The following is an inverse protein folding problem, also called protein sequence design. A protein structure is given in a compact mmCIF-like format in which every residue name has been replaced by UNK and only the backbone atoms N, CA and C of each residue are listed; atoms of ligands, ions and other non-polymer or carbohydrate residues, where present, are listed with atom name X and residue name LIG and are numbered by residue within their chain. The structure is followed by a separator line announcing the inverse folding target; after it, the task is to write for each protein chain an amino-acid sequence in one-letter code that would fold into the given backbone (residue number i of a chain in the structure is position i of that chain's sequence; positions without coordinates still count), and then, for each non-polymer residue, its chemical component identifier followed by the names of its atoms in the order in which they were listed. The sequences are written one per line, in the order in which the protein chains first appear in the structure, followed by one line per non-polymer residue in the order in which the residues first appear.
data_IF_221319060833
#
_entry.id   IF_221319060833
#
_cell.length_a   1.000
_cell.length_b   1.000
_cell.length_c   1.000
_cell.angle_alpha   90.00
_cell.angle_beta   90.00
_cell.angle_gamma   90.00
#
_symmetry.space_group_name_H-M   'P 1'
#
loop_
_entity.id
_entity.type
_entity.pdbx_description
1 polymer ?
#
# COMPACT_ATOMS: atom_id res chain seq x y z
N UNK A 1 2.41 21.61 -0.56
CA UNK A 1 1.86 20.10 -1.29
C UNK A 1 3.46 19.08 -0.84
N UNK A 2 2.72 18.14 -0.77
CA UNK A 2 4.01 17.15 -0.58
C UNK A 2 3.03 15.99 -1.26
N UNK A 3 4.07 15.03 -1.54
CA UNK A 3 3.74 13.57 -2.64
C UNK A 3 3.99 12.19 -1.77
N UNK A 4 3.41 11.19 -1.83
CA UNK A 4 3.58 10.09 -0.83
C UNK A 4 4.64 9.45 -1.61
N UNK A 5 5.48 8.49 -0.46
CA UNK A 5 5.27 8.72 0.78
C UNK A 5 5.90 9.92 1.70
N UNK A 6 4.85 10.61 2.69
CA UNK A 6 4.96 11.67 2.89
C UNK A 6 6.27 11.47 3.79
N UNK A 7 6.62 10.33 4.66
CA UNK A 7 7.99 10.90 5.46
C UNK A 7 8.87 9.45 5.46
N UNK A 8 9.32 9.18 5.62
CA UNK A 8 10.38 7.57 5.92
C UNK A 8 9.47 6.73 7.45
N UNK A 9 9.20 7.47 8.03
CA UNK A 9 8.96 7.02 9.75
C UNK A 9 8.05 7.60 10.08
N UNK A 10 7.00 7.23 10.91
CA UNK A 10 6.25 7.54 11.83
C UNK A 10 6.34 8.68 12.55
N UNK A 11 7.25 8.66 13.12
CA UNK A 11 7.84 9.74 13.81
C UNK A 11 8.28 11.30 13.45
N UNK A 12 8.52 11.24 12.14
CA UNK A 12 8.64 12.43 11.31
C UNK A 12 7.18 12.93 10.93
N UNK A 13 6.22 11.64 10.36
CA UNK A 13 4.98 12.02 10.41
C UNK A 13 4.40 13.30 11.53
N UNK A 14 4.04 12.65 12.57
CA UNK A 14 3.86 13.17 14.15
C UNK A 14 4.23 14.60 13.88
N UNK A 15 5.97 14.84 13.53
CA UNK A 15 6.65 16.30 13.78
C UNK A 15 6.20 16.99 12.78
N UNK A 16 5.87 16.43 11.38
CA UNK A 16 5.11 17.05 10.36
C UNK A 16 3.90 17.80 10.72
N UNK A 17 3.14 16.70 11.65
CA UNK A 17 1.81 17.03 12.08
C UNK A 17 2.00 18.23 13.36
N UNK A 18 2.93 18.38 14.21
CA UNK A 18 3.34 19.16 15.36
C UNK A 18 3.60 20.66 14.44
N UNK A 19 4.46 20.41 13.00
CA UNK A 19 4.48 21.66 13.00
C UNK A 19 4.22 22.19 12.28
N UNK A 20 2.88 21.63 11.42
CA UNK A 20 1.83 22.10 10.66
C UNK A 20 0.51 22.56 11.44
N UNK A 21 0.82 22.65 12.62
CA UNK A 21 -0.24 22.89 13.82
C UNK A 21 0.37 24.44 14.40
N UNK A 22 1.40 24.37 14.31
CA UNK A 22 2.62 25.51 15.26
C UNK A 22 2.26 26.71 14.68
N UNK A 23 2.73 26.55 13.11
CA UNK A 23 2.99 26.84 12.25
C UNK A 23 1.63 27.74 11.45
N UNK A 24 0.54 27.31 11.90
CA UNK A 24 -0.89 27.11 11.27
C UNK A 24 -0.77 27.22 9.39
N UNK A 25 0.02 25.88 9.13
CA UNK A 25 0.11 25.70 7.60
C UNK A 25 -1.03 25.24 6.96
N UNK A 26 -1.45 25.24 6.12
CA UNK A 26 -2.23 24.49 5.24
C UNK A 26 -1.10 23.25 4.78
N UNK A 27 -1.74 22.18 4.89
CA UNK A 27 -1.16 21.18 4.19
C UNK A 27 -2.00 20.13 3.44
N UNK A 28 -1.39 19.93 2.18
CA UNK A 28 -1.99 18.63 1.10
C UNK A 28 -1.18 17.56 0.68
N UNK A 29 -1.52 16.22 1.32
CA UNK A 29 -0.75 15.16 1.08
C UNK A 29 -1.50 14.81 -0.62
N UNK A 30 -0.52 14.74 -1.43
CA UNK A 30 -1.14 14.22 -2.86
C UNK A 30 -0.88 12.48 -2.61
N UNK A 31 -2.15 12.54 -2.50
CA UNK A 31 -3.15 10.63 -2.87
C UNK A 31 -3.93 10.74 -4.23
N UNK A 32 -3.23 10.52 -5.47
CA UNK A 32 -4.21 10.63 -6.53
C UNK A 32 -5.78 9.95 -6.63
N UNK A 33 -5.28 8.78 -5.96
CA UNK A 33 -6.61 8.00 -6.21
C UNK A 33 -7.93 8.53 -5.19
N UNK A 34 -7.39 9.28 -4.18
CA UNK A 34 -8.04 9.60 -2.90
C UNK A 34 -9.19 11.08 -3.93
N UNK A 35 -8.99 11.40 -4.98
CA UNK A 35 -9.42 12.36 -5.27
C UNK A 35 -10.51 12.12 -6.38
N UNK A 36 -10.29 10.55 -6.59
CA UNK A 36 -11.08 9.79 -7.95
C UNK A 36 -12.27 9.47 -7.53
N UNK A 37 -13.35 9.47 -8.35
CA UNK A 37 -14.98 9.09 -8.10
C UNK A 37 -14.61 7.44 -7.48
N UNK A 38 -13.55 6.35 -8.21
CA UNK A 38 -13.72 5.31 -7.35
C UNK A 38 -13.58 5.35 -5.76
N UNK A 39 -13.15 5.51 -4.87
CA UNK A 39 -13.04 5.99 -3.48
C UNK A 39 -13.97 6.27 -2.95
N UNK A 40 -15.04 7.00 -3.63
CA UNK A 40 -16.04 7.89 -3.32
C UNK A 40 -17.40 7.01 -3.21
N UNK A 41 -17.25 6.22 -4.45
CA UNK A 41 -18.59 4.76 -4.83
C UNK A 41 -18.20 4.21 -3.66
N UNK A 42 -17.08 3.64 -3.54
CA UNK A 42 -16.94 2.40 -2.32
C UNK A 42 -17.14 2.61 -0.79
N UNK A 43 -17.08 4.26 -0.67
CA UNK A 43 -17.40 4.75 0.78
C UNK A 43 -19.14 4.83 0.91
N UNK A 44 -19.29 5.02 -0.46
CA UNK A 44 -20.95 5.56 -0.29
C UNK A 44 -21.94 4.31 -0.32
N UNK A 45 -21.36 3.21 -1.21
CA UNK A 45 -22.05 1.55 -1.12
C UNK A 45 -21.63 1.02 0.00
N UNK A 46 -20.18 1.20 0.61
CA UNK A 46 -20.46 0.53 2.16
C UNK A 46 -20.80 1.43 3.41
N UNK A 47 -21.68 2.61 3.44
CA UNK A 47 -22.09 2.94 4.05
C UNK A 47 -23.60 3.04 3.54
N UNK A 48 -23.89 2.41 2.48
CA UNK A 48 -25.50 2.30 2.26
C UNK A 48 -25.55 0.51 2.56
N UNK A 49 -24.84 -0.19 2.66
CA UNK A 49 -25.10 -1.39 3.46
C UNK A 49 -24.93 -2.18 1.97
N UNK A 50 -23.90 -2.01 1.16
CA UNK A 50 -24.47 -3.14 0.07
C UNK A 50 -24.27 -4.26 0.09
N UNK A 51 -22.49 -4.53 0.97
CA UNK A 51 -22.42 -5.70 0.91
C UNK A 51 -22.76 -6.15 2.94
N UNK A 52 -23.43 -5.32 3.35
CA UNK A 52 -23.22 -5.37 4.58
C UNK A 52 -22.29 -4.89 5.99
N UNK A 53 -22.43 -5.43 6.78
CA UNK A 53 -20.94 -5.15 7.98
C UNK A 53 -19.63 -6.30 7.52
N UNK A 54 -18.82 -5.49 6.93
CA UNK A 54 -16.93 -5.69 6.77
C UNK A 54 -16.44 -6.36 7.63
N UNK A 55 -15.97 -7.89 7.91
CA UNK A 55 -15.43 -8.44 8.25
C UNK A 55 -14.04 -8.73 7.76
N UNK A 56 -13.52 -8.63 6.95
CA UNK A 56 -12.22 -8.92 6.29
C UNK A 56 -11.52 -8.05 5.68
N UNK A 57 -10.99 -7.63 5.28
CA UNK A 57 -10.21 -6.99 3.96
C UNK A 57 -8.85 -7.38 3.28
N UNK A 58 -9.00 -7.94 1.84
CA UNK A 58 -7.62 -8.38 1.55
C UNK A 58 -7.02 -6.97 0.42
N UNK A 59 -6.28 -6.67 0.59
CA UNK A 59 -5.35 -5.38 -0.32
C UNK A 59 -3.89 -6.27 -0.82
N UNK A 60 -3.67 -5.63 -2.03
CA UNK A 60 -2.54 -6.32 -2.42
C UNK A 60 -2.02 -5.47 -3.55
N UNK A 61 -0.49 -6.01 -3.93
CA UNK A 61 0.01 -5.08 -4.86
C UNK A 61 1.34 -5.92 -5.73
N UNK A 62 1.33 -5.39 -6.54
CA UNK A 62 2.55 -5.95 -7.76
C UNK A 62 3.55 -5.55 -7.55
N UNK A 63 4.05 -4.34 -6.80
CA UNK A 63 5.24 -4.36 -6.07
C UNK A 63 6.05 -5.19 -5.24
N UNK A 64 7.46 -5.57 -5.13
CA UNK A 64 8.09 -4.31 -5.53
C UNK A 64 8.51 -5.05 -7.09
N UNK A 65 8.93 -3.51 -7.77
CA UNK A 65 9.06 -3.68 -8.84
C UNK A 65 10.59 -3.19 -9.35
N UNK A 66 11.34 -3.61 -8.24
CA UNK A 66 12.86 -2.72 -7.75
C UNK A 66 13.64 -4.23 -6.73
N UNK A 67 14.55 -3.84 -6.93
CA UNK A 67 15.46 -5.38 -5.85
C UNK A 67 14.80 -5.16 -4.66
N UNK A 68 14.50 -5.89 -4.48
CA UNK A 68 14.27 -6.44 -2.26
C UNK A 68 14.81 -7.73 -2.22
N UNK A 69 14.78 -7.98 -1.00
CA UNK A 69 15.56 -9.38 -0.55
C UNK A 69 17.26 -9.28 -0.30
N UNK A 70 17.68 -8.80 -1.11
CA UNK A 70 19.25 -8.56 -1.21
C UNK A 70 19.99 -7.75 -0.71
N UNK A 71 21.35 -8.82 -0.16
CA UNK A 71 22.44 -7.86 0.41
C UNK A 71 22.46 -6.60 0.21
N UNK A 72 23.50 -6.10 0.34
CA UNK A 72 24.69 -4.62 0.23
C UNK A 72 25.53 -5.42 -1.00
N UNK A 73 25.94 -4.61 -2.02
CA UNK A 73 26.67 -5.02 -3.03
C UNK A 73 28.38 -4.56 -2.00
N UNK A 74 28.77 -5.79 -2.54
CA UNK A 74 30.31 -5.66 -2.29
C UNK A 74 31.11 -4.61 -3.08
N UNK A 75 31.04 -4.12 -4.16
CA UNK A 75 31.61 -3.23 -5.21
C UNK A 75 31.09 -1.65 -5.28
N UNK A 76 32.55 -1.02 -5.04
CA UNK A 76 32.74 0.25 -5.03
C UNK A 76 32.83 0.96 -5.86
N UNK A 77 32.56 1.31 -6.93
CA UNK A 77 32.53 2.49 -7.91
C UNK A 77 32.84 3.59 -7.46
N UNK A 78 33.34 4.08 -8.87
CA UNK A 78 33.85 5.81 -8.02
C UNK A 78 32.42 6.15 -8.15
N UNK A 79 32.37 7.30 -7.57
CA UNK A 79 30.59 8.30 -7.83
C UNK A 79 30.95 9.10 -8.82
N UNK A 80 30.04 9.12 -10.11
CA UNK A 80 30.02 9.98 -11.22
C UNK A 80 30.35 11.46 -10.74
N UNK A 81 31.35 11.63 -11.71
CA UNK A 81 30.97 13.23 -11.54
C UNK A 81 29.70 14.35 -11.70
N UNK A 82 29.01 13.44 -11.69
CA UNK A 82 27.56 14.05 -11.91
C UNK A 82 26.75 13.96 -10.33
N UNK A 83 26.95 13.55 -9.89
CA UNK A 83 25.90 12.91 -8.23
C UNK A 83 26.78 13.79 -7.66
N UNK A 84 26.37 14.39 -6.78
CA UNK A 84 26.83 14.93 -5.21
C UNK A 84 26.36 13.60 -4.49
N UNK A 85 27.18 12.67 -4.09
CA UNK A 85 26.63 11.32 -3.16
C UNK A 85 26.25 11.81 -1.44
N UNK A 86 27.46 12.32 -1.34
CA UNK A 86 26.80 13.00 0.15
C UNK A 86 25.60 13.95 0.34
N UNK A 87 24.95 14.81 -0.73
CA UNK A 87 23.86 15.29 -0.87
C UNK A 87 22.58 14.05 -1.24
N UNK A 88 22.97 13.14 -2.24
CA UNK A 88 21.94 12.48 -2.26
C UNK A 88 21.76 10.83 -0.95
N UNK A 89 22.80 10.84 -0.23
CA UNK A 89 22.31 10.29 1.00
C UNK A 89 21.96 10.71 2.23
N UNK A 90 21.98 12.60 2.46
CA UNK A 90 21.40 13.21 2.89
C UNK A 90 21.42 12.71 4.28
N UNK A 91 20.54 12.50 5.50
CA UNK A 91 20.61 12.10 6.80
C UNK A 91 20.79 10.39 6.78
N UNK A 92 20.79 9.53 6.11
CA UNK A 92 21.10 8.31 5.99
C UNK A 92 22.94 7.97 6.36
N UNK A 93 23.08 6.80 7.35
CA UNK A 93 24.16 6.53 7.41
C UNK A 93 25.04 6.36 6.28
N UNK A 94 26.69 7.41 6.57
CA UNK A 94 27.59 6.66 5.15
C UNK A 94 27.42 5.50 4.51
N UNK A 95 27.77 5.45 3.66
CA UNK A 95 27.92 4.03 2.79
C UNK A 95 28.68 4.51 1.18
N UNK A 96 29.52 3.56 0.92
CA UNK A 96 30.51 4.02 -0.39
C UNK A 96 28.79 3.63 -1.57
N UNK A 97 29.25 4.89 -2.81
CA UNK A 97 28.59 4.84 -3.95
C UNK A 97 28.07 3.17 -4.73
N UNK A 98 27.27 3.34 -5.18
CA UNK A 98 26.98 1.93 -6.04
C UNK A 98 25.48 1.98 -6.85
N UNK A 99 25.80 1.70 -7.98
CA UNK A 99 24.38 1.80 -8.49
C UNK A 99 23.23 1.21 -8.49
N UNK A 100 22.91 0.17 -7.50
CA UNK A 100 22.21 -0.57 -7.01
C UNK A 100 20.67 -0.22 -6.38
N UNK A 101 21.65 1.27 -5.76
CA UNK A 101 20.70 1.98 -5.10
C UNK A 101 19.49 3.51 -5.54
N UNK A 102 19.85 3.07 -7.09
CA UNK A 102 19.56 4.52 -8.08
C UNK A 102 19.11 3.73 -9.02
N UNK A 103 18.67 4.82 -10.02
CA UNK A 103 17.73 5.73 -9.21
C UNK A 103 16.26 5.81 -8.91
N UNK A 104 15.50 4.05 -8.87
CA UNK A 104 14.45 3.31 -8.31
C UNK A 104 14.55 2.74 -7.78
N UNK A 105 15.52 2.14 -7.20
CA UNK A 105 16.18 0.81 -6.50
C UNK A 105 16.64 1.39 -4.88
N UNK A 106 16.76 2.32 -4.55
CA UNK A 106 16.26 2.98 -3.03
C UNK A 106 14.59 2.47 -2.68
N UNK A 107 14.09 2.42 -3.00
CA UNK A 107 12.68 2.23 -2.46
C UNK A 107 12.92 0.46 -1.83
N UNK A 108 13.81 -0.41 -1.95
CA UNK A 108 13.95 -1.13 -1.44
C UNK A 108 14.97 -1.50 -0.34
N UNK A 109 16.05 -0.25 0.14
CA UNK A 109 16.75 -0.09 0.67
C UNK A 109 15.86 0.37 1.88
N UNK A 110 16.84 -0.24 3.28
CA UNK A 110 15.92 0.46 4.88
C UNK A 110 16.51 1.75 4.89
N UNK A 111 18.16 2.35 4.37
CA UNK A 111 18.16 3.30 4.63
C UNK A 111 17.74 4.72 4.21
N UNK A 112 16.59 4.40 3.19
CA UNK A 112 15.63 5.50 1.67
C UNK A 112 14.78 5.23 1.62
N UNK A 113 14.13 4.00 1.60
CA UNK A 113 13.21 3.31 1.03
C UNK A 113 11.79 3.00 2.11
N UNK A 114 10.60 2.51 1.81
CA UNK A 114 9.92 2.31 2.26
C UNK A 114 9.03 0.96 1.90
N UNK A 115 9.55 0.48 0.89
CA UNK A 115 9.02 -0.71 0.67
C UNK A 115 8.34 -0.69 -0.18
N UNK A 116 7.44 -2.25 -0.89
CA UNK A 116 5.98 -2.08 -1.61
C UNK A 116 5.47 -1.27 -0.65
N UNK A 117 4.99 -1.75 1.09
CA UNK A 117 4.11 -1.58 1.13
C UNK A 117 3.93 -0.18 1.43
N UNK A 118 5.05 1.01 1.65
CA UNK A 118 5.29 2.03 1.76
C UNK A 118 5.11 2.83 0.12
N UNK A 119 5.73 2.27 -0.40
CA UNK A 119 5.27 2.62 -1.95
C UNK A 119 4.02 2.99 -2.63
N UNK A 120 2.77 2.01 -1.97
CA UNK A 120 1.82 1.61 -2.88
C UNK A 120 1.07 1.47 -1.52
N UNK A 121 0.77 1.60 -0.46
CA UNK A 121 -0.07 1.15 0.40
C UNK A 121 -0.86 2.32 0.88
N UNK A 122 -0.29 3.56 0.28
CA UNK A 122 -0.94 5.27 0.87
C UNK A 122 -2.23 4.87 -0.60
N UNK A 123 -2.20 4.26 -1.77
CA UNK A 123 -2.92 3.50 -2.83
C UNK A 123 -3.97 2.94 -3.08
N UNK A 124 -4.19 1.92 -2.08
CA UNK A 124 -4.33 0.87 -2.18
C UNK A 124 -5.26 1.15 -1.25
N UNK A 125 -4.58 0.93 0.32
CA UNK A 125 -5.41 1.25 1.72
C UNK A 125 -6.17 2.35 1.95
N UNK A 126 -6.40 3.59 1.15
CA UNK A 126 -6.90 4.61 1.20
C UNK A 126 -8.30 4.58 1.23
N UNK A 127 -9.23 3.73 0.10
CA UNK A 127 -10.20 3.90 0.61
C UNK A 127 -10.81 2.40 1.39
N UNK A 128 -10.02 1.50 1.68
CA UNK A 128 -10.52 1.14 3.43
C UNK A 128 -10.14 1.53 4.31
N UNK A 129 -9.53 2.67 4.37
CA UNK A 129 -8.68 3.52 5.48
C UNK A 129 -10.40 4.52 5.50
N UNK A 130 -10.97 5.31 4.16
CA UNK A 130 -11.58 5.85 5.11
C UNK A 130 -13.61 5.25 4.53
N UNK A 131 -13.70 4.50 3.59
CA UNK A 131 -14.68 4.26 3.35
C UNK A 131 -14.99 3.08 5.10
N UNK A 132 -14.42 2.57 5.69
CA UNK A 132 -14.12 1.74 7.06
C UNK A 132 -14.10 2.86 8.20
N UNK A 133 -13.68 4.14 8.08
CA UNK A 133 -13.52 4.78 9.00
C UNK A 133 -11.99 4.38 10.04
N UNK A 134 -10.93 4.01 9.69
CA UNK A 134 -10.03 3.30 10.63
C UNK A 134 -9.41 4.31 10.93
N UNK A 135 -8.86 4.30 11.87
CA UNK A 135 -7.56 4.99 12.74
C UNK A 135 -6.77 4.01 13.04
N UNK A 136 -5.78 3.71 14.39
CA UNK A 136 -5.17 2.44 15.19
C UNK A 136 -5.51 1.15 14.88
N UNK A 137 -4.61 0.32 14.72
CA UNK A 137 -5.00 -1.55 14.50
C UNK A 137 -4.81 -1.85 16.26
N UNK A 138 -5.03 -2.58 16.86
CA UNK A 138 -5.12 -2.84 18.01
C UNK A 138 -3.98 -3.97 18.09
N UNK A 139 -3.40 -4.42 16.90
CA UNK A 139 -2.55 -5.55 16.67
C UNK A 139 -1.88 -5.35 15.45
N UNK A 140 -0.50 -5.75 14.87
CA UNK A 140 -0.23 -6.10 13.84
C UNK A 140 0.83 -7.27 13.66
N UNK A 141 0.71 -8.10 12.98
CA UNK A 141 1.60 -9.06 12.38
C UNK A 141 2.12 -9.17 10.87
N UNK A 142 3.71 -9.45 10.64
CA UNK A 142 4.14 -10.13 10.18
C UNK A 142 4.66 -11.02 9.62
N UNK A 143 4.48 -11.53 8.37
CA UNK A 143 5.10 -12.69 7.67
C UNK A 143 5.85 -12.42 6.68
N UNK A 144 7.36 -12.93 6.38
CA UNK A 144 8.30 -12.53 5.53
C UNK A 144 9.01 -13.67 4.24
N UNK A 145 8.91 -13.40 3.64
CA UNK A 145 9.20 -14.21 2.37
C UNK A 145 10.57 -14.63 2.84
N UNK A 146 11.28 -16.07 3.63
CA UNK A 146 12.71 -16.54 3.38
C UNK A 146 13.28 -17.44 2.15
N UNK A 147 14.14 -16.74 1.54
CA UNK A 147 14.87 -17.94 0.40
C UNK A 147 16.15 -18.10 0.41
N UNK A 148 16.83 -19.39 -0.05
CA UNK A 148 18.09 -19.71 -0.12
C UNK A 148 18.48 -19.33 -1.12
N UNK A 149 19.17 -18.74 -1.52
CA UNK A 149 20.08 -18.12 -2.81
C UNK A 149 20.94 -19.56 -2.87
N UNK A 150 21.29 -20.19 -4.09
CA UNK A 150 22.24 -21.05 -4.32
C UNK A 150 23.45 -20.38 -5.28
N UNK A 151 24.30 -20.30 -4.10
CA UNK A 151 26.09 -19.96 -3.98
C UNK A 151 26.74 -20.86 -5.28
N UNK A 152 27.84 -20.59 -5.77
CA UNK A 152 29.01 -21.59 -5.64
C UNK A 152 29.50 -22.23 -4.81
N UNK A 153 29.80 -21.91 -4.07
CA UNK A 153 29.52 -23.00 -2.70
C UNK A 153 28.81 -23.91 -2.39
N UNK A 154 27.63 -23.80 -2.92
CA UNK A 154 26.44 -24.66 -2.04
C UNK A 154 25.04 -23.88 -2.20
N UNK A 155 23.81 -24.28 -1.29
CA UNK A 155 23.30 -23.39 -0.37
C UNK A 155 23.33 -22.41 0.42
N UNK A 156 23.23 -21.29 0.13
CA UNK A 156 23.32 -20.39 1.34
C UNK A 156 22.50 -20.42 2.87
N UNK A 157 23.10 -20.07 3.77
CA UNK A 157 22.04 -19.88 5.08
C UNK A 157 20.86 -18.91 4.90
N UNK A 158 19.77 -18.84 5.41
CA UNK A 158 18.52 -17.64 5.35
C UNK A 158 19.22 -16.09 4.96
N UNK A 159 18.75 -15.78 4.17
CA UNK A 159 19.01 -14.37 4.39
C UNK A 159 18.27 -13.68 5.27
N UNK A 160 19.03 -13.89 6.05
CA UNK A 160 18.42 -12.56 7.32
C UNK A 160 19.29 -11.11 6.99
N UNK A 161 18.59 -10.77 5.89
CA UNK A 161 19.30 -9.27 5.40
C UNK A 161 18.82 -7.78 6.11
N UNK A 162 19.58 -6.69 6.92
CA UNK A 162 19.22 -6.14 7.68
C UNK A 162 19.30 -4.59 6.51
N UNK A 163 19.54 -4.90 5.05
CA UNK A 163 19.78 -4.09 4.17
C UNK A 163 18.44 -3.32 3.52
N UNK A 164 17.88 -4.38 3.15
CA UNK A 164 16.76 -4.40 2.30
C UNK A 164 15.59 -4.67 2.94
N UNK A 165 13.96 -4.27 2.73
CA UNK A 165 12.56 -4.46 2.95
C UNK A 165 12.49 -5.74 2.26
N UNK A 166 12.11 -7.06 2.87
CA UNK A 166 11.65 -8.72 2.20
C UNK A 166 11.33 -8.24 1.15
N UNK A 167 12.12 -9.38 0.16
CA UNK A 167 11.06 -9.97 -1.72
C UNK A 167 9.37 -9.89 -1.86
N UNK A 168 9.05 -10.74 -0.43
CA UNK A 168 7.67 -10.65 -0.11
C UNK A 168 7.21 -10.28 1.21
N UNK A 169 6.01 -10.43 1.31
CA UNK A 169 5.16 -10.34 2.50
C UNK A 169 3.53 -10.26 3.19
N UNK A 170 3.27 -10.91 3.95
CA UNK A 170 1.87 -10.90 4.32
C UNK A 170 2.04 -9.89 5.47
N UNK A 171 0.74 -9.02 5.76
CA UNK A 171 0.83 -8.14 6.90
C UNK A 171 -0.39 -8.33 7.45
N UNK A 172 -0.99 -8.66 8.74
CA UNK A 172 -2.05 -8.76 8.90
C UNK A 172 -2.30 -7.80 10.49
N UNK A 173 -3.50 -7.01 10.08
CA UNK A 173 -3.82 -5.87 11.21
C UNK A 173 -5.02 -6.39 11.38
N UNK A 174 -5.48 -6.49 12.78
CA UNK A 174 -6.97 -6.00 13.53
C UNK A 174 -6.97 -5.00 14.02
N UNK A 175 -8.16 -4.47 13.46
CA UNK A 175 -8.82 -3.06 14.20
C UNK A 175 -10.11 -3.34 15.21
N UNK A 176 -10.08 -2.26 15.84
CA UNK A 176 -11.37 -2.60 16.73
C UNK A 176 -12.62 -2.19 16.05
N UNK A 177 -13.94 -2.31 16.98
CA UNK A 177 -15.35 -1.79 16.46
C UNK A 177 -14.97 -0.47 17.10
N UNK A 178 -15.67 0.22 16.00
CA UNK A 178 -15.70 1.82 15.89
C UNK A 178 -16.99 2.17 15.09
N UNK A 179 -17.51 3.32 15.01
CA UNK A 179 -18.58 4.57 14.59
C UNK A 179 -19.33 3.04 13.80
N UNK A 180 -20.26 2.65 14.90
CA UNK A 180 -21.23 1.74 14.53
C UNK A 180 -21.10 0.32 13.47
N UNK A 181 -19.96 0.05 13.09
CA UNK A 181 -19.82 -1.40 12.36
C UNK A 181 -17.88 -1.78 13.06
N UNK A 182 -17.80 -3.18 12.92
CA UNK A 182 -17.39 -3.98 13.83
C UNK A 182 -16.34 -4.46 13.40
N UNK A 183 -15.51 -4.93 14.22
CA UNK A 183 -13.91 -5.08 14.34
C UNK A 183 -14.00 -6.00 12.69
N UNK A 184 -12.51 -5.33 12.11
CA UNK A 184 -12.24 -5.84 10.82
C UNK A 184 -10.82 -6.53 10.75
N UNK A 185 -10.89 -7.29 9.99
CA UNK A 185 -9.36 -7.96 9.98
C UNK A 185 -8.44 -7.41 8.60
N UNK A 186 -7.67 -6.85 8.16
CA UNK A 186 -7.21 -6.53 6.89
C UNK A 186 -6.09 -7.12 6.37
N UNK A 187 -5.05 -7.44 5.51
CA UNK A 187 -4.49 -8.30 5.06
C UNK A 187 -4.08 -7.80 3.78
N UNK A 188 -2.73 -6.97 3.85
CA UNK A 188 -1.51 -6.96 3.05
C UNK A 188 -0.74 -7.95 1.99
N UNK A 189 -1.01 -8.06 0.89
CA UNK A 189 0.26 -8.61 0.59
C UNK A 189 0.99 -8.20 -0.89
N UNK A 190 2.05 -8.16 -0.71
CA UNK A 190 3.10 -8.22 -1.81
C UNK A 190 4.50 -9.04 -2.11
N UNK A 191 5.01 -8.68 -3.00
CA UNK A 191 5.97 -9.66 -3.77
C UNK A 191 5.69 -10.60 -4.25
N UNK A 192 4.43 -10.32 -5.28
CA UNK A 192 3.66 -11.32 -5.89
C UNK A 192 3.13 -12.24 -5.32
N UNK A 193 2.95 -12.08 -3.51
CA UNK A 193 1.58 -12.89 -2.92
C UNK A 193 0.45 -12.40 -3.52
N UNK A 194 -0.75 -12.94 -2.99
CA UNK A 194 -2.13 -12.03 -3.86
C UNK A 194 -2.88 -13.44 -2.59
N UNK A 195 -4.19 -12.59 -2.09
CA UNK A 195 -5.10 -13.59 -1.45
C UNK A 195 -6.06 -14.54 -2.41
N UNK A 196 -6.52 -15.42 -1.62
CA UNK A 196 -7.27 -16.24 -2.32
C UNK A 196 -8.21 -15.70 -3.89
N UNK A 197 -8.46 -16.16 -4.68
CA UNK A 197 -9.42 -15.67 -5.75
C UNK A 197 -10.98 -16.11 -5.18
N UNK A 198 -12.04 -14.61 -5.02
CA UNK A 198 -12.93 -14.99 -4.42
C UNK A 198 -13.73 -16.05 -5.81
N UNK A 199 -14.62 -17.25 -4.89
CA UNK A 199 -15.10 -18.01 -5.49
C UNK A 199 -16.55 -17.69 -6.36
N UNK A 200 -16.90 -16.39 -6.29
CA UNK A 200 -18.34 -15.74 -6.97
C UNK A 200 -17.41 -14.67 -7.62
N UNK A 201 -16.16 -14.65 -7.86
CA UNK A 201 -15.65 -13.96 -9.20
C UNK A 201 -15.67 -14.44 -10.42
N UNK A 202 -16.44 -14.05 -11.43
CA UNK A 202 -16.47 -14.84 -12.68
C UNK A 202 -15.52 -15.55 -13.46
N UNK A 203 -15.48 -16.52 -13.75
CA UNK A 203 -14.13 -16.92 -14.60
C UNK A 203 -13.28 -15.65 -15.62
N UNK A 204 -12.40 -16.56 -15.54
CA UNK A 204 -11.22 -15.18 -16.34
C UNK A 204 -11.24 -13.81 -15.87
N UNK A 205 -11.99 -13.10 -15.36
CA UNK A 205 -12.28 -11.88 -14.54
C UNK A 205 -11.10 -11.45 -13.79
N UNK A 206 -9.93 -10.39 -14.17
CA UNK A 206 -9.12 -10.22 -13.56
C UNK A 206 -9.20 -9.68 -11.90
N UNK A 207 -8.31 -10.17 -11.03
CA UNK A 207 -8.60 -9.71 -9.92
C UNK A 207 -7.39 -8.35 -9.33
N UNK A 208 -8.14 -7.72 -9.38
CA UNK A 208 -7.58 -5.73 -9.15
C UNK A 208 -6.68 -5.36 -10.59
N UNK A 209 -6.29 -4.07 -10.33
CA UNK A 209 -5.97 -3.07 -11.62
C UNK A 209 -5.28 -2.05 -10.51
N UNK A 210 -4.10 -1.52 -12.02
CA UNK A 210 -3.42 -0.56 -11.34
C UNK A 210 -2.31 -0.65 -10.81
N UNK A 211 -1.95 -2.37 -10.95
CA UNK A 211 -0.50 -3.13 -9.96
C UNK A 211 -1.24 -3.46 -8.48
N UNK A 212 -2.31 -3.58 -8.29
CA UNK A 212 -3.12 -3.86 -6.75
C UNK A 212 -4.55 -3.93 -6.84
N UNK A 213 -4.72 -4.57 -5.51
CA UNK A 213 -6.54 -4.41 -5.51
C UNK A 213 -6.73 -4.55 -4.21
N UNK A 214 -8.14 -4.67 -3.93
CA UNK A 214 -8.33 -4.55 -2.69
C UNK A 214 -9.78 -5.68 -2.77
N UNK A 215 -10.34 -6.47 -1.97
CA UNK A 215 -11.16 -7.43 -1.88
C UNK A 215 -12.03 -6.73 -0.52
N UNK A 216 -13.04 -5.95 -0.28
CA UNK A 216 -13.93 -6.18 1.17
C UNK A 216 -14.71 -7.68 1.38
N UNK A 217 -14.78 -8.08 2.06
CA UNK A 217 -15.49 -8.97 2.30
C UNK A 217 -16.74 -8.71 3.72
N UNK A 218 -18.07 -8.83 3.16
CA UNK A 218 -18.78 -8.19 4.37
C UNK A 218 -20.06 -9.67 4.18
N UNK A 219 -20.85 -9.14 5.10
CA UNK A 219 -21.93 -10.53 5.38
C UNK A 219 -22.80 -10.40 4.57
N UNK A 220 -23.19 -9.88 3.77
CA UNK A 220 -24.28 -9.76 2.76
C UNK A 220 -23.78 -10.07 0.98
N UNK A 221 -21.81 -9.51 1.31
CA UNK A 221 -21.42 -10.25 -0.53
C UNK A 221 -19.87 -9.65 -0.09
N UNK A 222 -19.10 -9.42 -1.40
CA UNK A 222 -17.52 -9.24 -1.68
C UNK A 222 -17.96 -7.61 -2.44
N UNK A 223 -16.96 -6.74 -2.08
CA UNK A 223 -16.92 -5.92 -3.32
C UNK A 223 -15.01 -5.49 -3.49
N UNK A 224 -14.92 -5.39 -5.16
CA UNK A 224 -13.89 -5.68 -5.21
C UNK A 224 -13.13 -4.27 -5.99
N UNK A 225 -12.23 -3.52 -5.77
CA UNK A 225 -11.60 -2.94 -6.31
C UNK A 225 -9.65 -3.17 -7.21
N UNK A 226 -9.72 -1.73 -8.01
CA UNK A 226 -7.69 -1.65 -8.17
C UNK A 226 -7.03 -1.06 -7.38
N UNK A 227 -5.86 -0.97 -7.62
CA UNK A 227 -5.29 0.59 -7.04
C UNK A 227 -6.03 1.67 -7.19
N UNK A 228 -5.82 2.76 -6.47
CA UNK A 228 -6.40 3.94 -6.01
C UNK A 228 -7.58 3.69 -6.35
N UNK A 229 -9.15 2.40 -6.11
CA UNK A 229 -10.25 2.98 -5.33
C UNK A 229 -10.53 2.21 -7.14
N UNK A 230 -10.07 2.40 -8.23
CA UNK A 230 -10.12 1.98 -9.68
C UNK A 230 -10.92 1.07 -10.00
N UNK A 231 -12.44 1.00 -10.80
CA UNK A 231 -13.64 0.85 -11.42
C UNK A 231 -14.00 -0.52 -10.37
N UNK A 232 -14.48 0.54 -8.78
CA UNK A 232 -15.02 -0.43 -7.82
C UNK A 232 -16.46 -1.57 -8.08
N UNK A 233 -16.67 -2.54 -7.99
CA UNK A 233 -17.46 -3.28 -8.28
C UNK A 233 -18.36 -4.33 -6.79
N UNK A 234 -19.61 -4.66 -7.28
CA UNK A 234 -20.26 -6.13 -6.16
C UNK A 234 -19.74 -6.80 -7.04
N UNK A 235 -19.17 -8.10 -6.62
CA UNK A 235 -18.93 -9.74 -6.73
C UNK A 235 -20.31 -10.55 -6.53
N UNK A 236 -20.50 -11.25 -6.84
CA UNK A 236 -20.57 -11.58 -8.80
C UNK A 236 -21.41 -10.14 -9.62
N UNK A 237 -20.90 -10.07 -10.69
CA UNK A 237 -21.70 -8.89 -11.65
C UNK A 237 -22.88 -8.97 -11.36
N UNK A 238 -23.51 -10.15 -11.47
CA UNK A 238 -25.37 -10.27 -11.22
C UNK A 238 -25.26 -8.97 -10.13
N UNK A 239 -24.80 -9.28 -8.64
CA UNK A 239 -25.42 -8.39 -7.96
C UNK A 239 -25.08 -7.37 -7.92
N UNK A 240 -24.04 -6.74 -8.66
CA UNK A 240 -23.81 -5.38 -9.37
C UNK A 240 -24.61 -4.80 -10.19
N UNK A 241 -25.25 -5.63 -11.14
CA UNK A 241 -26.37 -5.40 -12.02
C UNK A 241 -27.47 -5.11 -11.33
N UNK A 242 -28.00 -5.98 -10.37
CA UNK A 242 -29.31 -5.37 -9.51
C UNK A 242 -29.49 -4.56 -8.46
N UNK A 243 -28.08 -4.21 -8.07
CA UNK A 243 -27.66 -2.88 -6.98
C UNK A 243 -27.89 -2.02 -6.99
N UNK A 244 -29.33 -1.13 -6.69
CA UNK A 244 -29.70 0.27 -6.85
C UNK A 244 -28.66 0.97 -6.41
N UNK A 245 -28.16 1.51 -6.84
CA UNK A 245 -27.02 2.48 -6.31
C UNK A 245 -27.02 3.69 -5.43
N UNK A 246 -26.60 4.05 -3.99
CA UNK A 246 -27.15 5.40 -3.74
C UNK A 246 -26.95 6.24 -4.15
N UNK A 247 -27.90 8.08 -3.37
CA UNK A 247 -27.46 8.80 -3.66
C UNK A 247 -25.32 9.09 -3.49
N UNK A 248 -25.15 10.25 -4.51
CA UNK A 248 -23.43 10.55 -4.06
C UNK A 248 -23.66 12.09 -3.29
N UNK A 249 -23.00 11.26 -1.99
CA UNK A 249 -23.39 11.95 -1.37
C UNK A 249 -21.82 12.90 -1.21
N UNK A 250 -20.51 12.54 -1.17
CA UNK A 250 -19.51 12.95 -1.26
C UNK A 250 -19.23 13.90 -2.05
N UNK A 251 -18.81 15.22 -1.95
CA UNK A 251 -18.18 16.32 -2.66
C UNK A 251 -16.89 16.03 -4.29
N UNK A 252 -17.93 15.60 -5.23
CA UNK A 252 -16.51 15.37 -6.32
C UNK A 252 -15.61 16.74 -6.47
N UNK A 253 -14.16 16.27 -7.28
CA UNK A 253 -13.41 17.09 -7.82
C UNK A 253 -13.85 17.06 -9.36
N UNK A 254 -14.12 17.73 -9.87
CA UNK A 254 -14.91 18.37 -11.49
C UNK A 254 -13.35 18.77 -12.30
N UNK A 255 -12.55 19.12 -11.61
CA UNK A 255 -11.60 19.56 -11.86
C UNK A 255 -9.85 18.89 -12.27
N UNK A 256 -9.40 18.90 -13.47
CA UNK A 256 -8.37 17.52 -13.59
C UNK A 256 -7.32 18.24 -12.48
N UNK A 257 -6.39 17.30 -12.25
CA UNK A 257 -5.09 17.27 -11.50
C UNK A 257 -3.88 17.72 -12.70
N UNK A 258 -4.45 18.78 -14.02
CA UNK A 258 -2.78 19.13 -14.53
C UNK A 258 -3.86 21.22 -14.58
#
# INVERSE_FOLDING_TARGET
TAQKPLTYSVYEARKLTEAARRYRVATQMGNQGHSGEGVRLICEWIWDGAIGDIREVHAWTNRPIWPQGIARPKEIPPVPSTLDWDLWLGPAPYRPYNQAYLPLFWRGWWDFGCGALGDMGGHILDPVFWALKLRYPTSVEASVASYRRKQESGWTELVVNNETYPSASIVHYNFPAREGMPPVKLHWYDGGLMPERPEELEPRRRMGRGGGGVIFVGDKGKLMCGAYGDGPRLIPETKMQEYKRPPKTLPRINVSHE
#
